data_IF_222295500357
#
_entry.id   IF_222295500357
#
_cell.length_a   1.000
_cell.length_b   1.000
_cell.length_c   1.000
_cell.angle_alpha   90.00
_cell.angle_beta   90.00
_cell.angle_gamma   90.00
#
_symmetry.space_group_name_H-M   'P 1'
#
loop_
_entity.id
_entity.type
_entity.pdbx_description
1 polymer ?
#
# COMPACT_ATOMS: atom_id res chain seq x y z
N UNK A 1 -34.20 -6.97 0.89
CA UNK A 1 -33.09 -6.53 1.36
C UNK A 1 -32.81 -6.23 2.60
N UNK A 2 -33.94 -5.26 3.32
CA UNK A 2 -33.59 -4.95 5.19
C UNK A 2 -33.17 -5.68 5.86
N UNK A 3 -33.95 -7.23 5.32
CA UNK A 3 -33.63 -8.23 6.37
C UNK A 3 -32.69 -8.97 6.05
N UNK A 4 -31.75 -9.39 4.72
CA UNK A 4 -30.48 -9.83 4.86
C UNK A 4 -29.27 -8.41 5.75
N UNK A 5 -29.73 -7.71 5.65
CA UNK A 5 -28.78 -6.93 6.41
C UNK A 5 -28.76 -6.46 7.53
N UNK A 6 -29.56 -6.63 8.20
CA UNK A 6 -29.78 -7.15 9.61
C UNK A 6 -29.25 -8.69 10.13
N UNK A 7 -29.65 -9.62 8.92
CA UNK A 7 -29.14 -10.67 9.71
C UNK A 7 -27.67 -10.80 9.30
N UNK A 8 -27.16 -9.63 8.57
CA UNK A 8 -25.32 -9.82 8.29
C UNK A 8 -24.72 -9.07 9.58
N UNK A 9 -25.65 -7.85 9.86
CA UNK A 9 -25.48 -6.87 10.78
C UNK A 9 -24.97 -7.44 12.49
N UNK A 10 -25.92 -8.85 12.58
CA UNK A 10 -26.15 -9.26 14.11
C UNK A 10 -25.18 -10.75 13.63
N UNK A 11 -24.63 -11.28 12.65
CA UNK A 11 -23.62 -11.94 12.68
C UNK A 11 -21.71 -11.38 12.31
N UNK A 12 -21.72 -10.05 13.36
CA UNK A 12 -20.84 -9.39 13.47
C UNK A 12 -19.05 -9.87 12.39
N UNK A 13 -19.70 -9.69 10.99
CA UNK A 13 -18.73 -10.04 9.99
C UNK A 13 -18.07 -8.88 10.06
N UNK A 14 -16.81 -9.30 10.27
CA UNK A 14 -15.74 -8.92 10.31
C UNK A 14 -14.16 -9.24 9.22
N UNK A 15 -13.23 -8.44 9.05
CA UNK A 15 -12.26 -8.76 7.84
C UNK A 15 -11.61 -9.69 9.19
N UNK A 16 -11.53 -10.77 8.54
CA UNK A 16 -10.45 -11.88 9.11
C UNK A 16 -8.70 -11.37 8.98
N UNK A 17 -8.32 -10.77 10.25
CA UNK A 17 -7.19 -10.27 10.25
C UNK A 17 -6.06 -11.43 11.20
N UNK A 18 -6.82 -13.24 11.19
CA UNK A 18 -6.28 -14.13 11.86
C UNK A 18 -4.92 -14.77 11.19
N UNK A 19 -4.91 -14.41 9.85
CA UNK A 19 -3.74 -14.97 9.00
C UNK A 19 -2.66 -13.94 8.97
N UNK A 20 -3.03 -12.57 9.20
CA UNK A 20 -1.35 -11.47 9.32
C UNK A 20 -0.25 -12.19 10.07
N UNK A 21 0.73 -12.49 9.05
CA UNK A 21 2.14 -13.09 9.93
C UNK A 21 3.33 -11.84 9.77
N UNK A 22 2.93 -10.77 9.01
CA UNK A 22 3.73 -9.99 8.65
C UNK A 22 3.41 -8.62 8.36
N UNK A 23 3.51 -7.42 8.34
CA UNK A 23 2.96 -6.25 8.43
C UNK A 23 2.46 -6.21 6.74
N UNK A 24 3.32 -6.90 5.77
CA UNK A 24 3.39 -7.16 4.41
C UNK A 24 1.72 -7.11 3.88
N UNK A 25 0.95 -8.52 4.63
CA UNK A 25 -0.11 -9.20 4.74
C UNK A 25 -0.97 -8.34 4.92
N UNK A 26 -0.60 -7.40 5.80
CA UNK A 26 -1.76 -6.65 6.72
C UNK A 26 -1.94 -5.03 5.76
N UNK A 27 -0.99 -4.92 4.79
CA UNK A 27 -0.78 -3.87 3.83
C UNK A 27 -1.68 -4.17 2.88
N UNK A 28 -1.85 -5.82 2.02
CA UNK A 28 -2.11 -6.26 1.39
C UNK A 28 -3.56 -6.42 1.37
N UNK A 29 -4.16 -6.64 3.09
CA UNK A 29 -5.68 -6.41 3.19
C UNK A 29 -5.95 -5.45 2.97
N UNK A 30 -5.35 -4.29 3.52
CA UNK A 30 -5.78 -2.59 3.32
C UNK A 30 -5.95 -2.31 1.97
N UNK A 31 -5.33 -2.77 1.07
CA UNK A 31 -5.40 -2.45 -0.66
C UNK A 31 -6.35 -2.90 -0.62
N UNK A 32 -6.45 -4.44 -0.79
CA UNK A 32 -7.50 -5.19 -1.01
C UNK A 32 -8.87 -4.69 -1.23
N UNK A 33 -9.05 -4.02 0.27
CA UNK A 33 -10.64 -3.80 0.85
C UNK A 33 -10.48 -2.07 0.34
N UNK A 34 -9.58 -1.18 0.08
CA UNK A 34 -10.01 -0.49 -0.42
C UNK A 34 -10.20 -0.34 -2.26
N UNK A 35 -9.51 -1.14 -2.69
CA UNK A 35 -10.02 -1.52 -4.26
C UNK A 35 -11.14 -1.84 -3.99
N UNK A 36 -11.78 -2.80 -3.67
CA UNK A 36 -13.08 -3.30 -3.40
C UNK A 36 -14.25 -1.66 -3.29
N UNK A 37 -14.02 -1.22 -2.10
CA UNK A 37 -14.87 -0.56 -1.57
C UNK A 37 -14.90 1.67 -2.14
N UNK A 38 -13.67 1.56 -2.62
CA UNK A 38 -13.65 2.82 -3.03
C UNK A 38 -13.29 3.45 -5.01
N UNK A 39 -13.82 3.96 -5.16
CA UNK A 39 -12.86 4.24 -6.59
C UNK A 39 -11.99 5.48 -6.86
N UNK A 40 -11.66 5.90 -5.68
CA UNK A 40 -10.05 6.26 -5.82
C UNK A 40 -8.90 5.77 -6.29
N UNK A 41 -7.99 6.02 -6.99
CA UNK A 41 -6.93 5.82 -7.77
C UNK A 41 -5.53 5.71 -6.75
N UNK A 42 -5.43 6.43 -5.82
CA UNK A 42 -4.40 6.99 -4.85
C UNK A 42 -4.20 6.54 -3.43
N UNK A 43 -3.40 5.65 -3.20
CA UNK A 43 -3.45 5.71 -1.73
C UNK A 43 -1.92 6.26 -0.94
N UNK A 44 -2.27 6.92 0.13
CA UNK A 44 -0.67 7.48 0.67
C UNK A 44 -0.08 6.60 2.02
N UNK A 45 0.96 6.07 2.19
CA UNK A 45 1.72 5.57 3.15
C UNK A 45 2.73 6.16 3.42
N UNK A 46 3.12 5.90 4.61
CA UNK A 46 4.49 6.76 5.35
C UNK A 46 5.19 5.29 5.95
N UNK A 47 6.60 5.14 5.47
CA UNK A 47 7.87 4.44 5.88
C UNK A 47 6.97 2.99 5.56
N UNK A 48 6.78 2.58 4.54
CA UNK A 48 6.76 1.22 3.71
C UNK A 48 8.27 0.62 3.69
N UNK A 49 9.14 1.74 3.64
CA UNK A 49 10.92 1.04 3.75
C UNK A 49 10.84 0.82 4.91
N UNK A 50 10.33 0.74 6.12
CA UNK A 50 10.73 0.63 7.15
C UNK A 50 9.61 -1.12 7.01
N UNK A 51 8.92 -1.27 6.77
CA UNK A 51 8.18 -2.87 6.57
C UNK A 51 8.06 -3.61 5.69
N UNK A 52 8.63 -2.70 4.57
CA UNK A 52 8.57 -4.51 3.38
C UNK A 52 10.30 -4.56 2.85
N UNK A 53 10.37 -5.38 2.81
CA UNK A 53 11.54 -6.24 2.03
C UNK A 53 11.56 -5.42 0.44
N UNK A 54 12.47 -5.45 -0.03
CA UNK A 54 12.74 -5.20 -1.40
C UNK A 54 11.57 -5.89 -2.41
N UNK A 55 11.82 -7.40 -2.19
CA UNK A 55 10.93 -8.20 -2.38
C UNK A 55 9.49 -7.94 -2.90
N UNK A 56 9.38 -7.28 -1.71
CA UNK A 56 7.65 -7.24 -0.77
C UNK A 56 6.96 -5.88 -1.20
N UNK A 57 8.25 -5.04 -2.05
CA UNK A 57 8.03 -3.73 -2.54
C UNK A 57 7.81 -3.97 -4.06
N UNK A 58 8.51 -4.71 -4.51
CA UNK A 58 8.16 -4.79 -6.01
C UNK A 58 6.93 -6.00 -6.53
N UNK A 59 6.83 -6.98 -5.81
CA UNK A 59 5.44 -7.70 -5.54
C UNK A 59 4.47 -6.75 -5.70
N UNK A 60 4.30 -5.85 -4.62
CA UNK A 60 3.31 -4.87 -4.33
C UNK A 60 3.25 -3.76 -5.47
N UNK A 61 4.05 -3.37 -6.33
CA UNK A 61 4.02 -2.39 -7.21
C UNK A 61 3.64 -3.36 -8.40
N UNK A 62 3.86 -4.46 -8.74
CA UNK A 62 3.14 -5.55 -9.89
C UNK A 62 1.43 -5.79 -9.29
N UNK A 63 1.48 -6.03 -8.02
CA UNK A 63 0.18 -5.99 -7.72
C UNK A 63 -1.07 -5.02 -8.12
N UNK A 64 -0.26 -3.80 -7.81
CA UNK A 64 -0.81 -2.09 -7.73
C UNK A 64 -1.24 -1.92 -8.78
N UNK A 65 -0.15 -2.00 -10.45
CA UNK A 65 -0.25 -1.75 -11.69
C UNK A 65 -1.68 -2.92 -11.98
N UNK A 66 -1.95 -4.35 -11.39
CA UNK A 66 -3.29 -4.92 -11.91
C UNK A 66 -4.37 -4.40 -11.35
N UNK A 67 -4.53 -3.71 -10.07
CA UNK A 67 -5.84 -3.17 -10.26
C UNK A 67 -5.62 -1.94 -10.34
N UNK A 68 -4.69 -0.99 -11.06
CA UNK A 68 -5.33 0.32 -11.44
C UNK A 68 -4.60 1.28 -10.33
N UNK A 69 -4.66 1.01 -9.28
CA UNK A 69 -4.27 1.57 -7.84
C UNK A 69 -3.09 2.09 -7.75
N UNK A 70 -2.40 4.03 -7.62
CA UNK A 70 -1.70 4.29 -7.40
C UNK A 70 -1.39 4.44 -5.70
N UNK A 71 0.08 3.73 -5.83
CA UNK A 71 0.21 4.05 -4.26
C UNK A 71 1.67 5.20 -3.98
N UNK A 72 1.46 5.82 -3.44
CA UNK A 72 2.82 6.94 -2.80
C UNK A 72 3.18 6.92 -1.25
N UNK A 73 4.17 6.63 -1.07
CA UNK A 73 4.53 6.34 0.12
C UNK A 73 5.78 7.28 0.42
N UNK A 74 5.99 8.01 1.39
CA UNK A 74 6.27 8.93 1.99
C UNK A 74 7.69 8.53 3.21
N UNK A 75 9.15 8.21 2.85
CA UNK A 75 9.58 7.75 3.29
C UNK A 75 10.78 8.84 4.37
N UNK A 76 10.67 8.15 5.26
CA UNK A 76 11.45 8.70 6.10
C UNK A 76 13.06 9.66 6.34
N UNK A 77 13.61 8.99 5.23
CA UNK A 77 14.67 9.33 5.13
C UNK A 77 15.26 9.35 3.55
N UNK A 78 16.32 10.64 2.92
CA UNK A 78 16.34 10.78 1.94
C UNK A 78 16.89 9.66 1.18
N UNK A 79 16.28 9.18 0.19
CA UNK A 79 17.09 8.25 -0.91
C UNK A 79 17.81 9.03 -2.19
N UNK A 80 18.85 9.10 -1.60
CA UNK A 80 20.08 9.49 -2.23
C UNK A 80 20.33 8.79 -3.59
N UNK A 81 19.93 7.13 -3.74
CA UNK A 81 20.45 6.51 -4.70
C UNK A 81 18.78 5.96 -4.91
N UNK A 82 18.43 5.22 -5.96
CA UNK A 82 17.52 4.40 -6.27
C UNK A 82 18.43 2.91 -5.48
N UNK A 83 17.54 2.09 -5.07
CA UNK A 83 18.30 0.85 -4.74
C UNK A 83 18.20 -0.32 -5.67
N UNK A 84 19.57 -1.05 -6.08
CA UNK A 84 19.57 -1.83 -7.34
C UNK A 84 18.40 -2.80 -7.23
N UNK A 85 17.68 -3.03 -8.72
CA UNK A 85 16.06 -4.28 -8.17
C UNK A 85 15.42 -3.67 -7.78
N UNK A 86 14.79 -2.47 -7.42
CA UNK A 86 13.57 -1.66 -6.93
C UNK A 86 13.18 -1.32 -8.19
N UNK A 87 11.88 -1.69 -8.44
CA UNK A 87 10.46 -1.64 -9.38
C UNK A 87 10.14 -0.06 -9.47
N UNK A 88 10.10 0.61 -8.92
CA UNK A 88 9.36 2.03 -8.13
C UNK A 88 10.20 2.86 -8.98
N UNK A 89 9.20 4.02 -9.05
CA UNK A 89 9.93 5.36 -9.40
C UNK A 89 10.37 5.64 -7.99
N UNK A 90 11.86 6.60 -7.72
CA UNK A 90 11.43 7.15 -6.68
C UNK A 90 12.07 8.46 -6.63
N UNK A 91 11.67 9.97 -6.12
CA UNK A 91 11.38 11.01 -5.70
C UNK A 91 12.50 11.13 -4.83
N UNK A 92 13.19 11.96 -4.65
CA UNK A 92 14.15 12.20 -3.26
C UNK A 92 14.17 14.10 -3.48
N UNK A 93 13.53 14.94 -2.28
CA UNK A 93 13.53 16.33 -2.10
C UNK A 93 14.46 16.97 -1.56
N UNK A 94 15.42 17.85 -1.74
CA UNK A 94 16.77 18.48 -0.65
C UNK A 94 15.64 19.46 0.01
N UNK A 95 16.76 20.44 0.58
CA UNK A 95 16.41 21.45 1.40
C UNK A 95 16.16 22.30 0.77
N UNK A 96 16.69 22.52 -0.53
CA UNK A 96 16.61 23.93 -1.58
C UNK A 96 15.49 23.63 -2.29
N UNK A 97 14.53 22.21 -1.92
CA UNK A 97 13.02 21.91 -2.71
C UNK A 97 13.16 21.41 -3.98
N UNK A 98 15.16 21.03 -4.39
CA UNK A 98 15.30 20.74 -6.13
C UNK A 98 14.81 19.17 -5.95
N UNK A 99 13.92 18.58 -6.89
CA UNK A 99 13.74 17.50 -7.21
C UNK A 99 14.48 16.60 -7.78
N UNK A 100 14.84 15.36 -6.92
CA UNK A 100 15.58 14.55 -8.11
C UNK A 100 15.04 13.23 -8.24
N UNK A 101 14.91 12.52 -9.24
CA UNK A 101 14.03 11.82 -9.88
C UNK A 101 14.84 9.99 -9.99
N UNK A 102 15.15 8.95 -9.97
CA UNK A 102 15.60 7.76 -9.79
C UNK A 102 14.92 6.56 -10.08
#
# INVERSE_FOLDING_TARGET
MPELTKLLKSKELSIDTSNWQNYYDKLQSVIRFYVEFDNKRLLLFHGLERLCSLEQINELNDYLKSVELSVVSLESYPMTLKRPGLNTHVYSIDEDHVRFDY
#
